data_IF_488162349072
#
_entry.id   IF_488162349072
#
_cell.length_a   1.000
_cell.length_b   1.000
_cell.length_c   1.000
_cell.angle_alpha   90.00
_cell.angle_beta   90.00
_cell.angle_gamma   90.00
#
_symmetry.space_group_name_H-M   'P 1'
#
loop_
_entity.id
_entity.type
_entity.pdbx_description
1 polymer ?
#
# COMPACT_ATOMS: atom_id res chain seq x y z
N UNK A 1 10.01 -4.82 3.28
CA UNK A 1 9.47 -3.84 2.38
C UNK A 1 10.43 -3.56 1.73
N UNK A 2 10.01 -3.85 0.41
CA UNK A 2 11.54 -3.34 -0.52
C UNK A 2 11.03 -2.40 -1.47
N UNK A 3 11.96 -1.10 -1.92
CA UNK A 3 10.75 -0.03 -2.78
C UNK A 3 11.49 0.21 -3.69
N UNK A 4 11.70 1.15 -4.90
CA UNK A 4 12.48 1.59 -5.99
C UNK A 4 11.77 2.94 -6.56
N UNK A 5 12.45 3.96 -6.12
CA UNK A 5 12.48 5.36 -6.34
C UNK A 5 13.26 6.06 -7.40
N UNK A 6 12.93 6.07 -8.27
CA UNK A 6 13.34 7.18 -9.50
C UNK A 6 12.57 8.59 -9.73
N UNK A 7 13.67 9.60 -9.47
CA UNK A 7 13.64 11.12 -9.04
C UNK A 7 13.96 11.50 -10.79
N UNK A 8 13.68 12.27 -11.18
CA UNK A 8 14.12 13.11 -12.61
C UNK A 8 13.45 15.01 -12.36
N UNK A 9 14.72 15.87 -12.35
CA UNK A 9 14.63 17.39 -11.95
C UNK A 9 13.19 17.62 -10.97
N UNK A 10 13.31 18.59 -11.13
CA UNK A 10 12.12 19.28 -10.52
C UNK A 10 10.35 18.72 -10.20
N UNK A 11 10.20 17.75 -11.58
CA UNK A 11 8.78 17.71 -11.52
C UNK A 11 8.36 16.05 -11.95
N UNK A 12 9.55 15.49 -12.20
CA UNK A 12 9.38 14.08 -12.33
C UNK A 12 9.73 12.87 -11.29
N UNK A 13 8.44 12.00 -10.86
CA UNK A 13 8.53 11.11 -9.52
C UNK A 13 8.20 9.76 -10.39
N UNK A 14 9.12 8.87 -10.19
CA UNK A 14 8.60 7.39 -10.20
C UNK A 14 8.89 6.32 -8.73
N UNK A 15 7.92 6.18 -8.13
CA UNK A 15 7.66 5.23 -6.74
C UNK A 15 7.18 4.50 -7.00
N UNK A 16 7.82 3.07 -6.63
CA UNK A 16 7.05 1.74 -6.57
C UNK A 16 7.39 1.13 -5.27
N UNK A 17 6.57 0.83 -4.38
CA UNK A 17 6.99 0.18 -2.93
C UNK A 17 6.46 -1.12 -3.84
N UNK A 18 7.08 -2.73 -3.04
CA UNK A 18 6.31 -3.77 -2.64
C UNK A 18 5.52 -4.25 -2.15
N UNK A 19 4.51 -4.87 -2.34
CA UNK A 19 3.59 -5.40 -1.42
C UNK A 19 4.09 -6.15 -0.39
N UNK A 20 3.45 -6.12 0.86
CA UNK A 20 4.20 -7.01 2.03
C UNK A 20 2.72 -7.49 3.08
N UNK A 21 3.27 -8.56 3.64
CA UNK A 21 2.17 -9.35 5.06
C UNK A 21 2.13 -8.88 5.88
N UNK A 22 1.14 -8.54 6.69
CA UNK A 22 1.27 -8.63 7.94
C UNK A 22 0.11 -9.67 8.74
N UNK A 23 0.94 -10.39 9.02
CA UNK A 23 0.34 -11.67 10.54
C UNK A 23 0.04 -11.37 11.75
N UNK A 24 -1.36 -10.97 12.15
CA UNK A 24 -2.23 -11.02 13.30
C UNK A 24 -2.93 -12.07 14.00
N UNK A 25 -2.25 -12.52 14.53
CA UNK A 25 -2.73 -13.62 15.20
C UNK A 25 -3.72 -13.48 16.69
N UNK A 26 -4.43 -14.20 16.50
CA UNK A 26 -5.68 -13.63 17.77
C UNK A 26 -5.19 -14.47 19.02
N UNK A 27 -4.18 -14.75 19.32
CA UNK A 27 -3.33 -15.18 21.08
C UNK A 27 -1.92 -15.10 20.59
N UNK A 28 -1.07 -14.84 21.88
CA UNK A 28 -0.15 -15.01 21.48
C UNK A 28 0.89 -16.41 21.21
N UNK A 29 1.76 -16.00 20.33
CA UNK A 29 2.51 -16.80 19.83
C UNK A 29 3.68 -17.39 21.03
N UNK A 30 3.77 -18.44 20.56
CA UNK A 30 4.92 -18.86 21.94
C UNK A 30 5.90 -18.41 21.68
N UNK A 31 6.31 -17.50 23.30
CA UNK A 31 8.03 -17.46 23.07
C UNK A 31 9.07 -17.95 22.89
N UNK A 32 9.69 -17.51 21.92
CA UNK A 32 11.36 -18.44 21.79
C UNK A 32 11.85 -18.25 22.67
N UNK A 33 12.58 -19.36 23.63
CA UNK A 33 13.79 -18.78 24.46
C UNK A 33 14.92 -17.93 24.07
N UNK A 34 15.11 -18.26 23.13
CA UNK A 34 15.93 -17.08 22.06
C UNK A 34 15.22 -16.43 21.03
N UNK A 35 15.01 -15.45 20.68
CA UNK A 35 14.71 -14.88 19.18
C UNK A 35 16.28 -14.24 18.69
N UNK A 36 16.92 -14.95 17.80
CA UNK A 36 17.94 -15.00 17.07
C UNK A 36 17.92 -13.45 16.27
N UNK A 37 18.85 -12.54 16.68
CA UNK A 37 18.29 -10.97 15.80
C UNK A 37 18.45 -11.43 14.74
N UNK A 38 17.69 -11.02 13.51
CA UNK A 38 18.28 -11.32 12.28
C UNK A 38 17.63 -12.59 11.85
N UNK A 39 16.77 -13.32 12.50
CA UNK A 39 16.14 -14.44 11.80
C UNK A 39 14.98 -14.77 12.47
N UNK A 40 14.31 -13.27 12.65
CA UNK A 40 12.64 -13.27 13.14
C UNK A 40 12.05 -14.44 11.80
N UNK A 41 12.03 -13.96 10.42
CA UNK A 41 10.92 -14.25 9.64
C UNK A 41 11.36 -16.04 9.85
N UNK A 42 12.40 -16.64 10.01
CA UNK A 42 12.59 -18.16 10.31
C UNK A 42 11.76 -18.64 11.05
N UNK A 43 11.90 -18.11 12.34
CA UNK A 43 11.23 -18.20 14.24
C UNK A 43 9.95 -18.27 13.54
N UNK A 44 9.38 -17.37 13.25
CA UNK A 44 7.94 -17.25 12.53
C UNK A 44 7.75 -18.60 11.64
N UNK A 45 8.50 -18.39 10.46
CA UNK A 45 8.39 -19.80 9.81
C UNK A 45 8.01 -21.09 10.37
N UNK A 46 9.21 -21.48 11.52
CA UNK A 46 9.07 -22.48 12.12
C UNK A 46 7.63 -22.39 12.59
N UNK A 47 7.15 -21.91 13.48
CA UNK A 47 6.15 -22.01 14.31
C UNK A 47 4.66 -22.42 13.06
N UNK A 48 4.54 -21.55 12.42
CA UNK A 48 4.01 -22.38 11.16
C UNK A 48 3.81 -23.51 10.47
N UNK A 49 4.86 -24.29 10.66
CA UNK A 49 5.48 -25.76 10.04
C UNK A 49 5.22 -26.52 11.64
N UNK A 50 5.76 -26.15 12.41
CA UNK A 50 6.08 -27.07 13.47
C UNK A 50 5.17 -27.27 14.78
N UNK A 51 4.13 -26.34 14.41
CA UNK A 51 2.85 -26.64 16.43
C UNK A 51 1.86 -27.14 15.38
N UNK A 52 1.23 -27.94 16.40
CA UNK A 52 0.14 -28.57 16.05
C UNK A 52 -1.01 -27.70 16.29
N UNK A 53 -1.16 -26.95 16.17
CA UNK A 53 -2.48 -25.73 16.34
C UNK A 53 -1.85 -24.16 16.31
N UNK A 54 -1.72 -23.48 15.37
CA UNK A 54 -1.32 -22.59 15.16
C UNK A 54 -2.78 -21.66 15.86
N UNK A 55 -2.67 -20.26 16.94
CA UNK A 55 -3.73 -19.66 16.35
C UNK A 55 -4.58 -18.81 15.48
N UNK A 56 -5.71 -18.69 15.25
CA UNK A 56 -6.25 -17.99 14.49
C UNK A 56 -5.73 -16.45 13.89
N UNK A 57 -5.12 -16.87 12.84
CA UNK A 57 -4.55 -15.31 12.47
C UNK A 57 -5.12 -14.83 10.94
N UNK A 58 -5.38 -13.31 11.52
CA UNK A 58 -5.44 -12.69 10.51
C UNK A 58 -4.24 -12.18 9.60
N UNK A 59 -4.45 -12.24 7.99
CA UNK A 59 -3.46 -11.81 7.32
C UNK A 59 -3.59 -10.30 6.37
N UNK A 60 -3.00 -9.68 6.55
CA UNK A 60 -3.26 -8.36 5.94
C UNK A 60 -2.48 -8.23 5.02
N UNK A 61 -2.84 -8.11 3.53
CA UNK A 61 -1.54 -7.96 2.30
C UNK A 61 -1.60 -6.68 2.00
N UNK A 62 -0.94 -5.94 2.59
CA UNK A 62 -0.61 -4.64 2.08
C UNK A 62 -0.32 -4.24 0.54
N UNK A 63 -1.24 -3.21 0.28
CA UNK A 63 -1.03 -3.58 -1.78
C UNK A 63 0.43 -3.11 -1.76
N UNK A 64 0.46 -3.30 -3.19
CA UNK A 64 1.65 -2.53 -3.94
C UNK A 64 1.42 -1.02 -4.25
N UNK A 65 2.37 -0.10 -4.05
CA UNK A 65 1.60 1.11 -4.89
C UNK A 65 2.63 1.48 -5.55
N UNK A 66 1.99 2.02 -6.51
CA UNK A 66 3.13 3.01 -7.56
C UNK A 66 2.65 4.29 -7.58
N UNK A 67 3.53 5.84 -7.90
CA UNK A 67 3.30 6.45 -8.11
C UNK A 67 4.11 7.56 -9.01
N UNK A 68 3.46 7.56 -10.38
CA UNK A 68 3.89 8.41 -11.38
C UNK A 68 3.59 9.64 -11.79
N UNK A 69 4.24 10.24 -11.97
CA UNK A 69 4.32 11.54 -12.92
C UNK A 69 4.16 10.92 -14.50
N UNK A 70 2.95 11.99 -14.88
CA UNK A 70 2.92 11.98 -16.74
C UNK A 70 4.13 13.07 -17.39
N UNK A 71 4.42 12.38 -18.64
CA UNK A 71 4.83 12.78 -19.70
C UNK A 71 6.52 12.29 -19.81
N UNK A 72 6.59 10.95 -19.75
CA UNK A 72 7.89 10.04 -19.60
C UNK A 72 8.63 10.00 -21.21
N UNK A 73 10.20 10.23 -21.00
CA UNK A 73 10.97 8.90 -22.09
C UNK A 73 11.25 8.10 -20.58
N UNK A 74 11.29 6.74 -21.02
CA UNK A 74 11.79 5.82 -19.94
C UNK A 74 13.21 6.13 -19.35
N UNK A 75 13.22 5.89 -17.83
CA UNK A 75 14.49 6.65 -17.06
C UNK A 75 15.05 5.12 -15.59
N UNK A 76 15.91 5.04 -15.14
CA UNK A 76 16.17 3.74 -14.59
C UNK A 76 16.50 4.40 -13.03
N UNK A 77 16.01 3.59 -12.25
CA UNK A 77 15.97 4.08 -10.83
C UNK A 77 16.94 4.37 -10.38
N UNK A 78 17.63 5.62 -9.39
CA UNK A 78 18.69 6.16 -8.99
C UNK A 78 19.07 6.50 -7.72
N UNK A 79 18.17 6.26 -6.69
CA UNK A 79 18.54 5.86 -5.30
C UNK A 79 17.40 5.70 -4.44
N UNK A 80 17.86 5.27 -3.15
CA UNK A 80 17.19 5.41 -1.90
C UNK A 80 17.87 6.79 -1.32
N UNK A 81 16.40 7.33 -0.68
CA UNK A 81 16.28 8.50 0.13
C UNK A 81 17.51 9.27 1.52
N UNK A 82 17.70 10.64 1.36
CA UNK A 82 16.45 11.72 1.38
C UNK A 82 17.12 12.54 0.54
N UNK A 83 15.81 13.33 -0.46
CA UNK A 83 15.99 14.25 -1.15
C UNK A 83 15.34 15.78 -0.34
N UNK A 84 15.95 16.90 -0.96
CA UNK A 84 15.36 18.12 -0.31
C UNK A 84 14.36 19.03 -1.42
N UNK A 85 13.25 19.22 -1.76
CA UNK A 85 12.52 20.00 -2.72
C UNK A 85 13.11 21.60 -2.64
N UNK A 86 13.53 21.86 -3.85
CA UNK A 86 14.16 22.82 -3.99
C UNK A 86 13.61 23.64 -5.01
N UNK A 87 12.41 24.00 -4.86
CA UNK A 87 11.82 25.09 -5.79
C UNK A 87 10.15 24.63 -5.99
N UNK A 88 9.42 26.00 -5.39
CA UNK A 88 7.95 25.45 -5.95
C UNK A 88 7.94 24.65 -7.56
N UNK A 89 7.15 23.45 -7.86
CA UNK A 89 7.24 22.69 -9.19
C UNK A 89 6.37 23.70 -10.21
N UNK A 90 5.95 24.52 -9.96
CA UNK A 90 4.55 25.43 -10.86
C UNK A 90 5.37 26.10 -10.92
N UNK A 91 6.09 25.68 -12.82
CA UNK A 91 5.90 26.87 -13.72
C UNK A 91 4.47 27.36 -14.58
N UNK A 92 4.08 28.17 -14.67
CA UNK A 92 2.91 28.77 -14.58
C UNK A 92 2.32 28.37 -15.49
N UNK A 93 1.03 27.46 -16.33
CA UNK A 93 0.28 26.48 -17.06
C UNK A 93 0.54 25.22 -17.15
N UNK A 94 1.19 24.43 -16.83
CA UNK A 94 1.96 23.20 -16.79
C UNK A 94 0.24 22.60 -15.90
N UNK A 95 -0.06 21.28 -16.94
CA UNK A 95 -0.90 20.46 -15.97
C UNK A 95 0.07 19.11 -15.60
N UNK A 96 0.25 18.69 -14.65
CA UNK A 96 1.02 17.77 -14.17
C UNK A 96 -0.19 16.39 -13.87
N UNK A 97 -0.54 15.43 -14.01
CA UNK A 97 -0.87 14.51 -13.85
C UNK A 97 -0.06 13.40 -12.95
N UNK A 98 -0.50 12.87 -11.62
CA UNK A 98 0.44 12.18 -11.41
C UNK A 98 -1.13 10.65 -10.45
N UNK A 99 -0.37 9.70 -11.08
CA UNK A 99 -1.36 9.13 -11.07
C UNK A 99 -0.84 7.92 -9.56
N UNK A 100 -1.68 7.57 -8.83
CA UNK A 100 -1.12 6.34 -8.07
C UNK A 100 -2.29 5.38 -8.14
N UNK A 101 -1.44 4.30 -8.18
CA UNK A 101 -1.98 2.74 -7.98
C UNK A 101 -1.66 1.88 -6.67
N UNK A 102 -2.85 1.63 -6.64
CA UNK A 102 -2.90 0.21 -5.27
C UNK A 102 -3.27 -0.81 -5.68
N UNK A 103 -2.71 -2.08 -6.24
CA UNK A 103 -2.68 -3.28 -6.36
C UNK A 103 -2.71 -4.41 -5.10
N UNK A 104 -3.56 -5.69 -5.49
CA UNK A 104 -3.29 -6.77 -4.91
C UNK A 104 -3.53 -6.85 -2.90
N UNK A 105 -3.95 -5.32 -2.82
CA UNK A 105 -4.89 -5.23 -1.52
C UNK A 105 -5.74 -6.59 -0.85
N UNK A 106 -5.65 -7.65 -0.12
CA UNK A 106 -6.29 -8.29 0.46
C UNK A 106 -6.27 -9.08 1.81
N UNK A 107 -7.35 -9.55 2.29
CA UNK A 107 -7.21 -9.88 3.69
C UNK A 107 -7.93 -11.31 3.72
N UNK A 108 -7.16 -12.52 4.05
CA UNK A 108 -7.82 -13.85 4.69
C UNK A 108 -7.41 -14.36 6.29
N UNK A 109 -7.85 -15.65 6.69
CA UNK A 109 -7.83 -15.72 8.17
C UNK A 109 -6.73 -16.81 7.91
N UNK A 110 -6.31 -17.41 8.85
CA UNK A 110 -5.34 -19.09 8.57
C UNK A 110 -6.04 -19.14 9.91
N UNK A 111 -6.94 -20.53 9.71
CA UNK A 111 -8.05 -21.20 10.95
C UNK A 111 -7.53 -22.46 10.85
N UNK A 112 -7.50 -23.14 11.76
CA UNK A 112 -7.20 -24.45 12.38
C UNK A 112 -5.58 -25.43 11.31
N UNK A 113 -6.24 -26.52 10.70
CA UNK A 113 -5.00 -26.81 10.37
C UNK A 113 -4.57 -26.02 8.84
N UNK A 114 -4.36 -24.91 9.13
CA UNK A 114 -3.68 -23.93 7.77
C UNK A 114 -4.40 -23.51 7.02
N UNK A 115 -6.08 -23.47 7.11
CA UNK A 115 -7.32 -23.57 6.17
C UNK A 115 -7.19 -21.55 5.84
N UNK A 116 -6.68 -21.08 4.77
CA UNK A 116 -7.13 -19.88 4.08
C UNK A 116 -8.34 -20.04 3.79
N UNK A 117 -8.80 -18.68 4.73
CA UNK A 117 -10.32 -18.30 4.34
C UNK A 117 -10.21 -16.72 4.22
N UNK A 118 -10.91 -16.32 2.63
CA UNK A 118 -11.06 -15.04 1.83
C UNK A 118 -11.68 -14.54 2.83
N UNK A 119 -11.49 -13.01 3.61
CA UNK A 119 -12.18 -12.06 3.44
C UNK A 119 -12.67 -10.95 2.97
N UNK A 120 -11.45 -10.39 2.03
CA UNK A 120 -11.13 -9.65 1.37
C UNK A 120 -10.95 -10.22 0.22
N UNK A 121 -11.24 -10.29 -1.61
CA UNK A 121 -10.69 -10.54 -2.54
C UNK A 121 -9.71 -9.95 -2.88
N UNK A 122 -8.61 -9.99 -3.52
CA UNK A 122 -7.35 -9.10 -4.01
C UNK A 122 -8.18 -7.87 -4.86
N UNK A 123 -7.81 -6.91 -4.66
CA UNK A 123 -8.32 -5.38 -5.03
C UNK A 123 -7.51 -4.36 -5.31
N UNK A 124 -7.35 -3.33 -5.89
CA UNK A 124 -6.95 -2.03 -5.91
C UNK A 124 -7.82 -1.11 -6.80
N UNK A 125 -7.04 0.06 -6.72
CA UNK A 125 -7.93 1.10 -7.23
C UNK A 125 -6.20 2.60 -8.07
N UNK A 126 -7.23 3.21 -9.23
CA UNK A 126 -5.99 3.78 -9.60
C UNK A 126 -6.59 4.84 -9.63
N UNK A 127 -5.97 5.79 -9.21
CA UNK A 127 -5.93 7.43 -8.95
C UNK A 127 -5.31 8.30 -9.77
N UNK A 128 -5.97 9.15 -10.76
CA UNK A 128 -5.31 10.27 -11.58
C UNK A 128 -5.48 11.57 -11.09
N UNK A 129 -4.67 12.61 -10.72
CA UNK A 129 -4.41 14.05 -10.08
C UNK A 129 -3.72 15.01 -11.42
N UNK A 130 -5.31 15.47 -12.11
CA UNK A 130 -3.96 16.55 -12.43
C UNK A 130 -4.78 17.84 -11.82
N UNK A 131 -3.40 19.15 -12.05
CA UNK A 131 -3.84 20.31 -11.42
C UNK A 131 -3.30 21.30 -12.38
N UNK A 132 -4.19 22.34 -13.50
CA UNK A 132 -3.67 22.97 -14.01
C UNK A 132 -4.20 24.60 -13.35
N UNK A 133 -2.90 25.56 -13.66
CA UNK A 133 -3.02 26.78 -13.44
C UNK A 133 -3.53 27.69 -14.69
N UNK A 134 -4.49 28.36 -14.48
CA UNK A 134 -4.35 29.98 -15.57
C UNK A 134 -3.64 30.84 -15.47
N UNK A 135 -3.17 31.20 -16.50
CA UNK A 135 -2.25 32.21 -16.98
C UNK A 135 -3.05 33.31 -16.57
N UNK A 136 -2.69 34.39 -15.94
CA UNK A 136 -2.80 35.66 -15.56
C UNK A 136 -2.60 36.79 -16.26
N UNK A 137 -3.37 37.03 -17.36
CA UNK A 137 -2.97 38.42 -18.03
C UNK A 137 -2.83 39.73 -17.45
N UNK A 138 -1.78 39.87 -17.65
CA UNK A 138 -1.22 41.61 -17.19
C UNK A 138 -2.16 42.43 -16.66
N UNK A 139 -2.77 42.69 -15.70
CA UNK A 139 -3.91 43.95 -15.28
C UNK A 139 -4.59 43.72 -13.98
N UNK A 140 -4.18 43.97 -13.20
CA UNK A 140 -4.89 44.43 -11.71
C UNK A 140 -5.19 43.26 -10.88
N UNK A 141 -4.74 42.84 -9.67
CA UNK A 141 -5.02 42.47 -8.64
C UNK A 141 -4.87 40.87 -9.10
N UNK A 142 -4.00 40.07 -8.80
CA UNK A 142 -4.13 38.48 -9.30
C UNK A 142 -4.55 37.86 -8.43
N UNK A 143 -6.34 36.88 -8.33
CA UNK A 143 -6.13 35.64 -8.11
C UNK A 143 -5.56 34.52 -8.74
N UNK A 144 -4.59 33.71 -8.10
CA UNK A 144 -4.49 32.27 -8.59
C UNK A 144 -5.21 31.64 -8.47
N UNK A 145 -6.08 30.79 -9.44
CA UNK A 145 -6.89 30.05 -9.47
C UNK A 145 -6.52 28.56 -10.25
N UNK A 146 -6.65 27.64 -10.12
CA UNK A 146 -6.43 26.24 -10.30
C UNK A 146 -7.78 25.37 -10.41
N UNK A 147 -7.50 24.61 -11.45
CA UNK A 147 -8.39 23.52 -12.15
C UNK A 147 -7.82 22.23 -11.77
N UNK A 148 -8.27 21.26 -10.32
CA UNK A 148 -8.55 20.03 -10.40
C UNK A 148 -9.06 18.83 -10.99
N UNK A 149 -8.13 18.46 -11.56
CA UNK A 149 -9.64 16.51 -12.05
C UNK A 149 -8.72 15.93 -11.32
N UNK A 150 -9.77 15.13 -10.41
CA UNK A 150 -9.21 13.67 -10.08
C UNK A 150 -10.32 12.79 -10.45
N UNK A 151 -9.20 11.66 -11.20
CA UNK A 151 -10.29 10.57 -11.55
C UNK A 151 -9.81 9.46 -11.14
N UNK A 152 -10.86 8.50 -10.84
CA UNK A 152 -10.58 6.97 -9.55
C UNK A 152 -11.07 5.95 -10.23
N UNK A 153 -10.03 5.19 -10.53
CA UNK A 153 -11.08 3.83 -11.28
C UNK A 153 -10.68 2.86 -9.53
N UNK A 154 -11.91 2.48 -8.99
CA UNK A 154 -11.81 1.26 -8.32
C UNK A 154 -12.44 -0.18 -8.76
N UNK A 155 -11.66 -0.98 -8.45
CA UNK A 155 -12.05 -2.23 -8.46
C UNK A 155 -12.64 -3.05 -7.78
N UNK A 156 -13.68 -4.32 -8.42
CA UNK A 156 -14.67 -4.84 -7.35
C UNK A 156 -14.33 -5.28 -6.14
N UNK A 157 -15.38 -4.73 -4.99
CA UNK A 157 -14.50 -4.82 -4.04
C UNK A 157 -15.60 -6.44 -3.72
N UNK A 158 -15.34 -7.47 -2.96
CA UNK A 158 -15.31 -8.44 -3.13
C UNK A 158 -15.08 -9.22 -1.46
N UNK A 159 -16.57 -8.71 -0.51
CA UNK A 159 -15.84 -9.00 0.70
C UNK A 159 -16.92 -10.45 1.50
N UNK A 160 -16.34 -11.34 1.87
CA UNK A 160 -16.47 -12.71 1.75
C UNK A 160 -16.69 -13.13 4.08
N UNK A 161 -17.83 -13.43 4.31
CA UNK A 161 -17.51 -14.66 5.50
C UNK A 161 -17.82 -15.73 5.83
N UNK A 162 -17.37 -16.55 6.74
CA UNK A 162 -17.58 -17.77 6.46
C UNK A 162 -17.91 -18.17 8.51
N UNK A 163 -19.07 -19.00 8.16
CA UNK A 163 -19.41 -19.23 9.86
C UNK A 163 -18.15 -19.94 10.29
N UNK A 164 -17.19 -20.62 10.03
CA UNK A 164 -15.69 -20.62 10.87
C UNK A 164 -14.66 -19.33 11.14
N UNK A 165 -15.28 -18.66 10.33
CA UNK A 165 -14.56 -16.91 10.94
C UNK A 165 -15.51 -16.18 11.87
N UNK A 166 -16.58 -16.59 11.94
CA UNK A 166 -17.52 -16.17 13.02
C UNK A 166 -17.67 -16.85 13.86
N UNK A 167 -17.25 -17.98 14.24
CA UNK A 167 -17.70 -18.44 15.62
C UNK A 167 -15.95 -18.77 16.28
N UNK A 168 -15.04 -18.52 15.41
CA UNK A 168 -13.00 -17.93 16.21
C UNK A 168 -13.69 -16.94 16.84
N UNK A 169 -14.27 -15.63 16.33
CA UNK A 169 -14.31 -14.00 16.92
C UNK A 169 -15.26 -14.66 17.90
N UNK A 170 -16.23 -15.21 18.59
CA UNK A 170 -17.36 -15.03 19.20
C UNK A 170 -16.26 -15.98 20.65
N UNK A 171 -15.68 -17.10 20.16
CA UNK A 171 -15.49 -18.18 21.19
C UNK A 171 -14.43 -16.83 22.15
N UNK A 172 -13.62 -16.11 21.43
CA UNK A 172 -12.53 -15.14 22.02
C UNK A 172 -13.28 -13.73 23.41
N UNK A 173 -15.10 -13.99 23.18
CA UNK A 173 -15.72 -12.72 23.65
C UNK A 173 -16.42 -13.92 24.91
N UNK A 174 -16.56 -15.14 25.19
CA UNK A 174 -16.75 -15.71 26.61
C UNK A 174 -15.64 -16.38 27.38
N UNK A 175 -14.36 -15.92 27.45
CA UNK A 175 -13.48 -15.76 28.30
C UNK A 175 -13.13 -14.88 29.12
#
# INVERSE_FOLDING_TARGET
>A
MSGRIALAGDTELKLELQSCCMFLPNDSLPSPSTIICGDIPGTVRSWYHNQASMPGTLVVCLPQISILSAGHKYMEPLQELPFVVSKPILEEGDAFPWTISLSQFSLYTLLGQQRSLSLLEPMGCTSTLAVTSHKQQSGSEGRHSFVVCLHVDLQPIHVKCSNPQVSETDENSAK
#
